data_IF_168944553409
#
_entry.id   IF_168944553409
#
_cell.length_a   1.000
_cell.length_b   1.000
_cell.length_c   1.000
_cell.angle_alpha   90.00
_cell.angle_beta   90.00
_cell.angle_gamma   90.00
#
_symmetry.space_group_name_H-M   'P 1'
#
loop_
_entity.id
_entity.type
_entity.pdbx_description
1 polymer ?
#
# COMPACT_ATOMS: atom_id res chain seq x y z
N UNK A 1 -46.46 11.66 16.15
CA UNK A 1 -45.92 9.78 15.86
C UNK A 1 -44.10 9.69 16.00
N UNK A 2 -43.71 10.73 14.52
CA UNK A 2 -42.58 10.30 14.66
C UNK A 2 -41.17 11.26 16.18
N UNK A 3 -42.10 12.14 17.00
CA UNK A 3 -41.19 12.39 17.76
C UNK A 3 -41.44 10.99 19.55
N UNK A 4 -42.42 10.30 19.44
CA UNK A 4 -42.51 9.51 20.01
C UNK A 4 -42.40 8.35 19.73
N UNK A 5 -41.73 7.94 18.42
CA UNK A 5 -40.80 7.21 18.31
C UNK A 5 -39.07 7.39 18.12
N UNK A 6 -39.18 8.77 18.37
CA UNK A 6 -37.48 8.61 18.58
C UNK A 6 -37.28 8.89 20.23
N UNK A 7 -38.12 8.90 21.39
CA UNK A 7 -38.12 8.96 22.28
C UNK A 7 -38.07 7.51 22.78
N UNK A 8 -38.64 6.63 22.27
CA UNK A 8 -38.38 5.25 22.48
C UNK A 8 -37.23 4.64 21.81
N UNK A 9 -36.63 4.68 20.67
CA UNK A 9 -35.65 4.72 19.84
C UNK A 9 -34.11 5.41 21.13
N UNK A 10 -34.16 6.06 21.60
CA UNK A 10 -33.67 6.93 22.41
C UNK A 10 -33.37 6.25 24.22
N UNK A 11 -34.71 5.54 24.27
CA UNK A 11 -34.72 5.00 25.75
C UNK A 11 -34.48 3.54 25.36
N UNK A 12 -34.52 2.97 24.46
CA UNK A 12 -33.80 1.58 23.92
C UNK A 12 -32.34 1.79 24.04
N UNK A 13 -31.82 2.75 22.81
CA UNK A 13 -30.51 2.83 23.10
C UNK A 13 -29.64 3.47 24.85
N UNK A 14 -30.43 4.10 25.46
CA UNK A 14 -30.00 4.33 27.18
C UNK A 14 -30.22 2.66 27.65
N UNK A 15 -31.56 2.22 27.75
CA UNK A 15 -31.28 1.12 28.27
C UNK A 15 -29.96 -0.37 27.94
N UNK A 16 -29.74 -0.26 26.47
CA UNK A 16 -28.64 -0.78 25.94
C UNK A 16 -27.47 -0.62 26.83
N UNK A 17 -27.09 0.94 26.77
CA UNK A 17 -25.87 1.55 27.28
C UNK A 17 -25.76 0.98 28.41
N UNK A 18 -27.05 0.90 29.36
CA UNK A 18 -26.93 1.65 30.76
C UNK A 18 -25.66 0.03 31.17
N UNK A 19 -25.62 -1.34 30.32
CA UNK A 19 -25.19 -2.15 31.19
C UNK A 19 -23.20 -2.16 31.10
N UNK A 20 -23.49 -1.24 29.66
CA UNK A 20 -22.06 -0.97 29.56
C UNK A 20 -21.07 0.56 30.53
N UNK A 21 -22.44 1.23 31.19
CA UNK A 21 -21.84 1.85 32.16
C UNK A 21 -21.71 1.63 33.38
N UNK A 22 -22.58 0.45 34.01
CA UNK A 22 -22.58 -0.08 35.35
C UNK A 22 -21.58 -1.73 35.32
N UNK A 23 -21.00 -1.78 34.61
CA UNK A 23 -19.96 -2.72 34.25
C UNK A 23 -20.28 -4.04 35.03
N UNK A 24 -21.93 -4.21 34.58
CA UNK A 24 -22.70 -5.56 34.58
C UNK A 24 -22.12 -6.57 33.25
N UNK A 25 -21.42 -7.49 33.25
CA UNK A 25 -20.94 -8.29 31.94
C UNK A 25 -22.74 -9.13 31.65
N UNK A 26 -23.61 -9.17 31.64
CA UNK A 26 -24.74 -9.74 31.55
C UNK A 26 -24.61 -9.77 30.25
N UNK A 27 -24.04 -10.58 29.63
CA UNK A 27 -24.38 -10.67 27.63
C UNK A 27 -25.17 -11.37 27.03
N UNK A 28 -25.18 -12.49 28.12
CA UNK A 28 -26.11 -13.62 27.54
C UNK A 28 -27.77 -13.58 27.65
N UNK A 29 -28.24 -12.85 28.07
CA UNK A 29 -29.49 -13.00 28.46
C UNK A 29 -29.68 -11.95 27.13
N UNK A 30 -29.00 -10.92 26.47
CA UNK A 30 -29.50 -10.23 25.27
C UNK A 30 -29.54 -10.93 24.25
N UNK A 31 -28.65 -11.99 23.59
CA UNK A 31 -28.85 -12.16 22.79
C UNK A 31 -29.95 -13.20 22.32
N UNK A 32 -30.85 -13.59 23.74
CA UNK A 32 -32.00 -14.61 23.83
C UNK A 32 -33.57 -13.77 23.80
N UNK A 33 -33.11 -12.63 23.89
CA UNK A 33 -34.40 -11.94 24.05
C UNK A 33 -34.10 -10.88 22.38
N UNK A 34 -33.14 -10.89 22.05
CA UNK A 34 -32.53 -10.23 20.39
C UNK A 34 -33.96 -11.19 19.68
N UNK A 35 -33.41 -12.83 19.76
CA UNK A 35 -33.60 -13.65 18.65
C UNK A 35 -35.79 -13.93 18.83
N UNK A 36 -35.97 -13.07 20.04
CA UNK A 36 -37.67 -13.30 20.02
C UNK A 36 -38.01 -12.27 19.37
N UNK A 37 -37.66 -11.73 19.45
CA UNK A 37 -37.76 -9.82 18.85
C UNK A 37 -38.17 -10.20 16.90
N UNK A 38 -37.30 -10.77 16.61
CA UNK A 38 -37.10 -11.35 15.18
C UNK A 38 -38.23 -11.54 14.72
N UNK A 39 -39.51 -12.55 15.39
CA UNK A 39 -39.85 -13.47 14.86
C UNK A 39 -41.99 -12.99 14.73
N UNK A 40 -41.87 -11.25 15.10
CA UNK A 40 -42.49 -10.11 14.79
C UNK A 40 -42.28 -9.60 13.67
N UNK A 41 -43.34 -9.75 12.67
CA UNK A 41 -43.45 -8.63 11.32
C UNK A 41 -43.21 -7.65 11.52
N UNK A 42 -43.68 -6.75 12.75
CA UNK A 42 -43.48 -5.30 12.42
C UNK A 42 -42.31 -4.69 13.01
N UNK A 43 -41.99 -5.58 13.80
CA UNK A 43 -40.68 -5.55 14.19
C UNK A 43 -39.49 -5.72 13.35
N UNK A 44 -39.71 -6.43 12.59
CA UNK A 44 -38.33 -6.52 11.58
C UNK A 44 -38.82 -5.74 10.64
N UNK A 45 -39.51 -5.08 10.14
CA UNK A 45 -39.97 -4.17 9.12
C UNK A 45 -38.98 -2.87 9.77
N UNK A 46 -39.19 -2.75 10.97
CA UNK A 46 -38.51 -1.61 11.52
C UNK A 46 -37.21 -1.64 11.82
N UNK A 47 -36.62 -2.92 11.99
CA UNK A 47 -35.15 -3.51 12.10
C UNK A 47 -34.71 -3.15 10.40
N UNK A 48 -35.93 -3.50 9.65
CA UNK A 48 -35.27 -3.44 8.03
C UNK A 48 -34.88 -1.91 7.72
N UNK A 49 -35.71 -1.12 8.71
CA UNK A 49 -36.10 0.15 8.48
C UNK A 49 -34.52 1.35 8.94
N UNK A 50 -34.15 0.70 9.86
CA UNK A 50 -32.57 1.07 10.80
C UNK A 50 -32.33 0.93 9.97
N UNK A 51 -32.05 -0.19 9.80
CA UNK A 51 -30.75 -1.14 9.22
C UNK A 51 -30.27 -0.32 7.80
N UNK A 52 -31.46 -0.38 6.70
CA UNK A 52 -31.49 0.74 5.87
C UNK A 52 -30.68 2.28 6.05
N UNK A 53 -31.16 2.67 7.01
CA UNK A 53 -31.24 4.20 7.43
C UNK A 53 -30.05 4.21 7.82
N UNK A 54 -29.14 3.22 8.51
CA UNK A 54 -27.69 2.88 8.99
C UNK A 54 -26.89 3.12 7.81
N UNK A 55 -27.42 2.06 6.98
CA UNK A 55 -26.71 1.77 5.74
C UNK A 55 -26.38 3.63 4.58
N UNK A 56 -27.46 3.78 4.83
CA UNK A 56 -27.52 5.53 4.26
C UNK A 56 -26.64 5.97 5.15
N UNK A 57 -26.55 6.24 5.67
CA UNK A 57 -25.47 6.94 6.74
C UNK A 57 -24.04 6.61 6.71
N UNK A 58 -23.69 5.12 6.35
CA UNK A 58 -22.57 4.74 6.31
C UNK A 58 -22.04 5.19 4.66
N UNK A 59 -22.53 4.93 4.06
CA UNK A 59 -22.87 5.42 2.56
C UNK A 59 -22.51 6.94 1.77
N UNK A 60 -23.23 7.85 3.13
CA UNK A 60 -23.17 9.24 3.05
C UNK A 60 -21.65 9.57 3.78
N UNK A 61 -21.06 9.14 4.38
CA UNK A 61 -20.05 9.29 5.12
C UNK A 61 -18.79 8.70 4.68
N UNK A 62 -19.06 7.95 3.56
CA UNK A 62 -18.33 6.98 2.39
C UNK A 62 -18.07 8.43 1.37
N UNK A 63 -18.94 8.67 1.03
CA UNK A 63 -19.02 9.65 -0.12
C UNK A 63 -18.21 11.08 0.41
N UNK A 64 -18.65 11.41 1.29
CA UNK A 64 -17.89 12.90 2.35
C UNK A 64 -16.45 12.45 2.10
N UNK A 65 -16.08 11.34 2.51
CA UNK A 65 -14.72 11.14 2.64
C UNK A 65 -13.82 10.91 1.54
N UNK A 66 -14.97 10.46 0.37
CA UNK A 66 -14.19 10.68 -1.08
C UNK A 66 -13.77 12.00 -1.70
N UNK A 67 -15.38 12.76 -0.76
CA UNK A 67 -15.04 14.22 -1.54
C UNK A 67 -14.11 15.06 -0.91
N UNK A 68 -13.94 15.12 0.30
CA UNK A 68 -12.68 15.49 1.44
C UNK A 68 -10.93 14.78 1.14
N UNK A 69 -10.97 13.79 0.36
CA UNK A 69 -9.86 13.41 -0.13
C UNK A 69 -9.61 14.01 -1.59
N UNK A 70 -10.76 14.35 -2.02
CA UNK A 70 -10.69 15.01 -3.56
C UNK A 70 -10.10 16.34 -3.49
N UNK A 71 -10.44 16.66 -2.61
CA UNK A 71 -10.38 18.54 -2.18
C UNK A 71 -9.23 18.76 -1.96
N UNK A 72 -8.34 17.85 -0.92
CA UNK A 72 -7.02 18.18 -0.42
C UNK A 72 -6.27 18.26 -1.77
N UNK A 73 -6.17 17.20 -2.76
CA UNK A 73 -5.78 16.79 -3.98
C UNK A 73 -5.89 17.96 -5.15
N UNK A 74 -6.47 18.79 -4.84
CA UNK A 74 -6.90 20.41 -5.70
C UNK A 74 -5.85 21.00 -5.24
N UNK A 75 -5.89 21.37 -3.61
CA UNK A 75 -5.05 22.58 -3.14
C UNK A 75 -3.70 22.26 -3.88
N UNK A 76 -3.07 21.31 -3.83
CA UNK A 76 -1.45 21.41 -4.62
C UNK A 76 -1.43 21.89 -6.04
N UNK A 77 -0.77 22.65 -6.09
CA UNK A 77 -0.22 22.83 -7.80
C UNK A 77 0.22 21.72 -8.56
N UNK A 78 -0.78 20.92 -9.39
CA UNK A 78 -0.40 19.88 -10.54
C UNK A 78 0.83 20.12 -10.85
N UNK A 79 1.53 18.97 -10.34
CA UNK A 79 3.19 19.09 -11.50
C UNK A 79 2.72 17.87 -12.78
N UNK A 80 3.97 18.46 -13.66
CA UNK A 80 3.26 17.76 -15.08
C UNK A 80 4.87 16.48 -14.83
N UNK A 81 4.34 15.63 -15.19
CA UNK A 81 4.63 13.97 -15.46
C UNK A 81 5.97 14.32 -16.07
N UNK A 82 6.92 14.31 -15.62
CA UNK A 82 7.95 13.86 -16.73
C UNK A 82 8.33 13.00 -17.56
N UNK A 83 8.44 12.86 -19.05
CA UNK A 83 8.69 12.40 -20.48
C UNK A 83 9.68 11.52 -19.62
N UNK A 84 8.89 9.90 -20.04
CA UNK A 84 9.79 8.96 -19.99
C UNK A 84 10.24 8.24 -21.12
N UNK A 85 11.71 7.71 -21.15
CA UNK A 85 12.37 7.62 -22.09
C UNK A 85 12.98 5.80 -22.16
N UNK A 86 12.22 5.13 -23.33
CA UNK A 86 12.08 3.43 -22.68
C UNK A 86 13.89 3.31 -22.62
N UNK A 87 14.07 2.56 -21.87
CA UNK A 87 16.07 2.56 -21.37
C UNK A 87 16.64 2.42 -22.71
N UNK A 88 17.78 1.88 -23.25
CA UNK A 88 18.57 1.89 -23.79
C UNK A 88 19.23 0.48 -23.17
N UNK A 89 19.94 0.36 -22.24
CA UNK A 89 20.61 -0.81 -21.44
C UNK A 89 19.64 -1.61 -20.74
N UNK A 90 19.26 -0.79 -19.57
CA UNK A 90 18.17 -1.61 -18.79
C UNK A 90 17.25 -2.21 -18.66
N UNK A 91 16.83 -3.12 -17.82
CA UNK A 91 15.10 -3.61 -18.57
C UNK A 91 13.72 -2.35 -17.95
N UNK A 92 14.10 -1.69 -16.77
CA UNK A 92 13.64 -0.52 -16.20
C UNK A 92 14.34 0.35 -15.78
N UNK A 93 14.08 1.65 -15.64
CA UNK A 93 14.28 2.85 -14.78
C UNK A 93 12.80 3.17 -14.01
N UNK A 94 13.25 4.35 -12.85
CA UNK A 94 12.68 5.10 -12.56
C UNK A 94 12.94 6.45 -12.71
N UNK A 95 11.76 7.38 -13.27
CA UNK A 95 12.00 8.62 -13.83
C UNK A 95 13.48 8.80 -14.47
N UNK A 96 13.72 7.80 -15.36
CA UNK A 96 14.61 8.26 -16.54
C UNK A 96 15.97 7.68 -15.53
N UNK A 97 16.21 7.19 -14.35
CA UNK A 97 17.02 6.78 -13.09
C UNK A 97 17.39 5.36 -13.22
N UNK A 98 18.65 4.85 -14.03
CA UNK A 98 18.81 3.18 -13.45
C UNK A 98 19.81 3.08 -12.29
N UNK A 99 19.72 2.05 -11.74
CA UNK A 99 20.59 1.67 -10.98
C UNK A 99 22.50 1.40 -12.01
N UNK A 100 23.08 2.09 -11.10
CA UNK A 100 24.22 2.14 -12.05
C UNK A 100 24.69 3.83 -12.02
N UNK A 101 23.50 4.61 -12.21
CA UNK A 101 23.87 5.88 -12.25
C UNK A 101 24.80 6.93 -11.52
N UNK A 102 25.09 8.15 -11.98
CA UNK A 102 26.05 8.68 -10.62
C UNK A 102 25.19 10.14 -9.97
N UNK A 103 25.26 10.35 -8.66
CA UNK A 103 24.71 10.75 -8.00
C UNK A 103 24.71 12.05 -8.07
N UNK A 104 25.52 12.61 -8.97
CA UNK A 104 25.64 14.17 -9.93
C UNK A 104 24.75 14.19 -11.16
N UNK A 105 24.47 13.08 -11.96
CA UNK A 105 23.51 13.16 -12.55
C UNK A 105 22.21 13.24 -12.41
N UNK A 106 21.57 12.75 -11.20
CA UNK A 106 20.39 12.12 -10.56
C UNK A 106 19.93 13.68 -9.80
N UNK A 107 20.97 14.29 -9.02
CA UNK A 107 20.84 15.62 -8.56
C UNK A 107 20.45 16.66 -9.35
N UNK A 108 21.39 16.99 -10.50
CA UNK A 108 21.33 17.46 -11.93
C UNK A 108 20.03 17.86 -12.66
N UNK A 109 19.03 16.14 -12.85
CA UNK A 109 17.64 15.79 -13.08
C UNK A 109 16.57 16.16 -12.10
N UNK A 110 16.79 16.05 -10.93
CA UNK A 110 15.90 15.69 -9.86
C UNK A 110 15.45 17.08 -8.71
N UNK A 111 16.89 17.60 -8.89
CA UNK A 111 17.09 18.73 -8.24
C UNK A 111 17.81 17.92 -6.64
N UNK A 112 17.84 19.23 -5.48
CA UNK A 112 17.94 18.79 -4.23
C UNK A 112 16.98 17.71 -3.37
N UNK A 113 17.44 16.63 -2.51
CA UNK A 113 16.84 15.67 -2.08
C UNK A 113 15.63 16.15 -0.79
N UNK A 114 14.75 16.08 -0.91
CA UNK A 114 13.54 16.42 0.52
C UNK A 114 13.65 16.12 1.68
N UNK A 115 14.23 14.27 1.59
CA UNK A 115 14.27 14.26 3.00
C UNK A 115 15.28 12.52 3.18
N UNK A 116 15.87 12.41 3.54
CA UNK A 116 16.88 11.78 3.75
C UNK A 116 16.69 10.66 4.85
N UNK A 117 16.63 9.09 4.64
CA UNK A 117 16.33 8.08 5.91
C UNK A 117 16.77 7.09 5.78
N UNK A 118 17.86 6.91 7.11
CA UNK A 118 18.24 5.48 6.85
C UNK A 118 17.11 3.66 6.79
N UNK A 119 18.04 3.16 5.79
CA UNK A 119 17.32 1.86 5.09
C UNK A 119 17.61 0.82 5.33
N UNK A 120 16.99 -0.45 5.46
CA UNK A 120 17.04 -1.68 6.26
C UNK A 120 18.58 -2.42 5.48
N UNK A 121 18.90 -1.92 4.46
CA UNK A 121 20.24 -2.42 4.09
C UNK A 121 21.66 -1.50 4.49
N UNK A 122 21.13 -0.78 5.74
CA UNK A 122 22.29 0.45 6.24
C UNK A 122 23.25 1.30 5.28
N UNK A 123 22.09 1.74 4.19
CA UNK A 123 22.22 2.88 3.27
C UNK A 123 21.35 3.45 3.78
N UNK A 124 21.22 4.96 2.90
CA UNK A 124 20.42 5.53 2.78
C UNK A 124 19.40 5.87 1.72
N UNK A 125 17.65 5.92 2.11
CA UNK A 125 17.16 6.62 0.88
C UNK A 125 16.94 8.15 0.98
N UNK A 126 17.20 8.76 -0.23
CA UNK A 126 16.93 10.16 -0.85
C UNK A 126 15.59 10.17 -1.50
N UNK A 127 14.80 11.04 -0.82
CA UNK A 127 13.39 11.27 -1.72
C UNK A 127 13.14 12.27 -2.23
N UNK A 128 12.64 12.38 -3.42
CA UNK A 128 12.65 13.28 -3.93
C UNK A 128 11.39 13.54 -4.71
N UNK A 129 10.78 14.52 -5.09
CA UNK A 129 9.14 15.05 -5.54
C UNK A 129 8.93 16.26 -5.57
N UNK A 130 8.15 16.76 -5.75
CA UNK A 130 6.98 17.98 -6.09
C UNK A 130 5.79 17.84 -5.23
N UNK A 131 5.62 18.38 -3.91
CA UNK A 131 4.23 18.17 -3.40
C UNK A 131 3.88 16.76 -3.09
N UNK A 132 4.56 16.12 -3.36
CA UNK A 132 4.56 14.27 -3.34
C UNK A 132 4.17 13.66 -4.61
N UNK A 133 3.77 14.97 -5.23
CA UNK A 133 3.66 14.27 -6.72
C UNK A 133 5.45 14.03 -7.44
N UNK A 134 5.23 12.79 -8.45
CA UNK A 134 6.32 12.59 -8.86
C UNK A 134 7.65 11.95 -8.13
N UNK A 135 6.63 10.83 -7.29
CA UNK A 135 7.62 10.80 -5.96
C UNK A 135 8.90 9.18 -6.36
N UNK A 136 9.83 9.89 -6.19
CA UNK A 136 10.98 8.84 -5.92
C UNK A 136 12.35 8.50 -4.90
N UNK A 137 12.26 7.51 -4.37
CA UNK A 137 13.76 7.24 -3.79
C UNK A 137 14.65 6.62 -4.35
N UNK A 138 15.80 7.28 -4.06
CA UNK A 138 17.00 6.85 -4.71
C UNK A 138 18.11 6.75 -3.14
N UNK A 139 18.99 5.28 -3.21
CA UNK A 139 19.91 5.03 -2.46
C UNK A 139 20.96 5.01 -3.71
N UNK A 140 22.12 5.40 -2.88
CA UNK A 140 23.43 5.69 -3.12
C UNK A 140 24.37 4.41 -2.77
N UNK A 141 25.45 4.12 -3.15
CA UNK A 141 26.60 3.63 -2.46
C UNK A 141 27.82 4.38 -2.44
N UNK A 142 28.91 3.86 -1.84
CA UNK A 142 29.99 5.17 -1.09
C UNK A 142 30.76 5.70 -1.97
N UNK A 143 30.11 4.91 -3.42
CA UNK A 143 31.33 6.23 -4.72
C UNK A 143 29.83 7.02 -5.02
N UNK A 144 29.08 7.15 -4.78
CA UNK A 144 27.96 8.12 -5.19
C UNK A 144 27.09 7.13 -6.59
N UNK A 145 26.86 5.87 -6.39
CA UNK A 145 26.10 5.43 -7.40
C UNK A 145 25.08 5.04 -7.14
N UNK A 146 23.88 4.78 -7.88
CA UNK A 146 22.67 4.05 -7.46
C UNK A 146 22.53 3.09 -7.58
N UNK A 147 22.59 2.04 -5.73
CA UNK A 147 22.26 1.20 -5.73
C UNK A 147 21.48 0.49 -5.44
N UNK A 148 19.87 1.23 -5.03
CA UNK A 148 18.68 0.94 -5.29
C UNK A 148 17.80 2.11 -5.54
N UNK A 149 16.60 1.58 -6.12
CA UNK A 149 15.35 2.89 -6.41
C UNK A 149 14.00 2.48 -6.51
N UNK A 150 13.20 3.30 -5.80
CA UNK A 150 11.85 2.99 -5.80
C UNK A 150 11.14 4.43 -6.28
N UNK A 151 9.81 3.83 -6.53
CA UNK A 151 8.55 4.00 -6.62
C UNK A 151 7.21 4.13 -6.38
N UNK A 152 6.12 4.64 -6.15
CA UNK A 152 4.78 4.12 -6.09
C UNK A 152 4.05 5.20 -6.84
N UNK A 153 4.42 5.62 -7.56
CA UNK A 153 4.25 6.84 -9.12
C UNK A 153 4.01 5.96 -10.35
N UNK A 154 3.72 6.86 -11.26
CA UNK A 154 3.56 6.70 -12.98
C UNK A 154 4.84 7.00 -12.94
N UNK A 155 6.24 6.27 -12.42
CA UNK A 155 7.41 6.76 -13.23
C UNK A 155 8.40 5.87 -13.94
N UNK A 156 7.43 4.49 -14.16
CA UNK A 156 8.30 3.43 -14.19
C UNK A 156 8.42 3.32 -16.14
N UNK A 157 9.62 3.13 -16.77
CA UNK A 157 9.93 3.34 -18.01
C UNK A 157 10.68 1.97 -17.99
N UNK A 158 10.11 0.97 -19.48
CA UNK A 158 9.95 -0.68 -19.35
C UNK A 158 10.94 -0.65 -20.92
N UNK A 159 11.51 -1.29 -21.39
CA UNK A 159 11.66 -1.63 -22.76
C UNK A 159 10.55 -2.92 -22.90
N UNK A 160 9.96 -3.44 -22.08
CA UNK A 160 9.36 -4.24 -22.64
C UNK A 160 7.57 -3.89 -21.98
N UNK A 161 7.39 -2.47 -22.36
CA UNK A 161 6.42 -2.26 -22.09
C UNK A 161 5.06 -1.86 -20.42
N UNK A 162 5.82 -2.28 -19.95
CA UNK A 162 5.45 -2.81 -18.09
C UNK A 162 5.52 -1.14 -17.88
N UNK A 163 4.66 -0.90 -16.89
CA UNK A 163 4.18 0.30 -16.46
C UNK A 163 2.71 0.28 -15.31
N UNK A 164 3.37 1.19 -14.50
CA UNK A 164 2.49 1.31 -13.45
C UNK A 164 0.70 1.32 -14.22
N UNK A 165 0.01 0.77 -13.40
CA UNK A 165 -1.03 0.05 -13.74
C UNK A 165 -1.40 -0.94 -14.44
N UNK A 166 -0.30 -2.04 -14.98
CA UNK A 166 -0.24 -2.59 -15.28
C UNK A 166 -0.91 -3.99 -14.87
N UNK A 167 -1.45 -5.04 -15.53
CA UNK A 167 -2.02 -6.15 -15.07
C UNK A 167 -0.89 -7.33 -14.45
N UNK A 168 -0.97 -7.84 -13.24
CA UNK A 168 0.07 -8.87 -12.54
C UNK A 168 0.17 -9.77 -13.76
N UNK A 169 -0.66 -10.39 -14.79
CA UNK A 169 -0.75 -11.65 -15.45
C UNK A 169 0.10 -11.38 -16.93
N UNK A 170 0.03 -9.85 -17.22
CA UNK A 170 0.80 -9.76 -18.37
C UNK A 170 2.52 -9.12 -17.53
N UNK A 171 2.51 -8.66 -16.10
CA UNK A 171 4.31 -8.75 -15.99
C UNK A 171 4.69 -10.18 -15.86
N UNK A 172 4.15 -10.89 -15.37
CA UNK A 172 4.25 -12.37 -15.27
C UNK A 172 4.68 -12.99 -16.79
N UNK A 173 3.73 -12.86 -17.72
CA UNK A 173 4.14 -13.31 -19.01
C UNK A 173 5.00 -12.40 -19.77
N UNK A 174 5.58 -11.20 -19.61
CA UNK A 174 6.39 -10.84 -19.95
C UNK A 174 7.80 -10.81 -19.15
N UNK A 175 7.66 -11.10 -17.69
CA UNK A 175 9.01 -11.28 -16.85
C UNK A 175 9.13 -12.99 -16.90
N UNK A 176 8.68 -13.55 -17.46
CA UNK A 176 8.30 -14.97 -16.59
C UNK A 176 8.27 -15.03 -15.60
N UNK A 177 8.49 -16.15 -14.92
CA UNK A 177 8.54 -16.53 -13.34
C UNK A 177 9.18 -15.86 -12.66
N UNK A 178 8.39 -15.51 -11.43
CA UNK A 178 8.95 -14.79 -10.43
C UNK A 178 9.85 -15.85 -9.54
N UNK A 179 11.05 -15.43 -8.73
CA UNK A 179 11.78 -15.80 -7.87
C UNK A 179 10.67 -16.12 -6.52
N UNK A 180 10.79 -17.25 -6.09
CA UNK A 180 10.33 -18.40 -5.11
C UNK A 180 11.20 -18.24 -4.17
N UNK A 181 12.31 -17.57 -3.92
CA UNK A 181 13.57 -18.07 -3.12
C UNK A 181 14.65 -16.96 -3.38
N UNK A 182 15.25 -16.44 -2.60
CA UNK A 182 16.67 -15.73 -2.40
C UNK A 182 17.96 -16.50 -1.47
N UNK A 183 18.98 -16.47 -2.32
CA UNK A 183 19.81 -17.43 -1.78
C UNK A 183 20.70 -16.22 -1.18
N UNK A 184 21.17 -16.56 0.21
CA UNK A 184 22.41 -15.50 0.69
C UNK A 184 23.08 -16.44 1.83
N UNK A 185 24.46 -16.29 1.01
CA UNK A 185 25.74 -17.57 1.32
C UNK A 185 24.98 -19.12 1.68
N UNK A 186 24.89 -19.06 2.98
CA UNK A 186 24.29 -20.57 3.11
C UNK A 186 22.41 -20.66 3.60
N UNK A 187 22.35 -19.35 3.69
CA UNK A 187 20.32 -18.98 4.17
C UNK A 187 19.58 -19.05 2.41
N UNK A 188 18.41 -19.47 2.63
CA UNK A 188 17.64 -19.56 1.90
C UNK A 188 16.38 -18.62 2.34
N UNK A 189 16.08 -17.81 1.73
CA UNK A 189 14.87 -16.94 1.77
C UNK A 189 13.37 -17.02 0.88
N UNK A 190 12.89 -17.74 1.86
CA UNK A 190 11.60 -18.14 0.62
C UNK A 190 10.63 -17.08 0.86
N UNK A 191 9.93 -16.90 -0.12
CA UNK A 191 8.91 -16.12 -0.84
C UNK A 191 7.24 -16.90 -0.55
N UNK A 192 6.50 -16.31 0.29
CA UNK A 192 5.39 -16.98 0.88
C UNK A 192 4.30 -16.89 -1.11
N UNK A 193 3.71 -18.02 -1.20
CA UNK A 193 2.72 -17.85 -2.56
C UNK A 193 2.02 -17.11 -3.10
N UNK A 194 1.22 -16.29 -1.73
CA UNK A 194 0.30 -15.18 -1.43
C UNK A 194 0.43 -13.92 -1.07
N UNK A 195 1.34 -13.97 -1.93
CA UNK A 195 2.17 -11.98 -1.75
C UNK A 195 1.34 -11.78 -2.81
N UNK A 196 1.19 -10.30 -2.08
CA UNK A 196 1.02 -8.97 -3.24
C UNK A 196 1.76 -8.69 -3.85
N UNK A 197 3.57 -9.02 -4.18
CA UNK A 197 4.09 -8.77 -4.92
C UNK A 197 4.92 -10.28 -5.51
N UNK A 198 5.29 -9.63 -6.40
CA UNK A 198 6.85 -10.41 -7.71
C UNK A 198 7.83 -10.27 -7.48
N UNK A 199 8.60 -11.05 -7.54
CA UNK A 199 10.37 -10.64 -7.09
C UNK A 199 10.86 -11.44 -8.69
N UNK A 200 11.88 -10.47 -9.45
CA UNK A 200 12.65 -11.24 -10.43
C UNK A 200 14.02 -10.55 -10.25
N UNK A 201 15.18 -11.40 -10.75
CA UNK A 201 16.44 -10.79 -11.22
C UNK A 201 16.39 -10.67 -12.46
N UNK A 202 17.05 -9.19 -12.35
CA UNK A 202 16.90 -8.35 -13.75
C UNK A 202 18.04 -7.63 -13.84
N UNK A 203 19.06 -7.10 -14.64
CA UNK A 203 20.27 -6.44 -14.79
C UNK A 203 20.92 -6.63 -13.38
N UNK A 204 21.74 -7.32 -12.91
CA UNK A 204 22.18 -7.57 -11.90
C UNK A 204 21.30 -6.77 -10.30
N UNK A 205 20.11 -7.06 -10.86
CA UNK A 205 19.21 -6.11 -9.14
C UNK A 205 17.80 -7.14 -8.86
N UNK A 206 17.50 -7.08 -8.04
CA UNK A 206 16.36 -7.61 -7.78
C UNK A 206 15.33 -6.59 -7.93
N UNK A 207 14.70 -6.92 -8.45
CA UNK A 207 13.29 -6.01 -9.00
C UNK A 207 11.73 -6.49 -8.25
N UNK A 208 11.35 -5.97 -7.48
CA UNK A 208 9.88 -6.30 -6.67
C UNK A 208 8.63 -5.31 -7.36
N UNK A 209 7.76 -6.21 -7.66
CA UNK A 209 6.50 -5.61 -8.41
C UNK A 209 5.77 -5.37 -7.52
N UNK A 210 4.94 -4.38 -7.19
CA UNK A 210 3.94 -4.69 -5.82
C UNK A 210 2.36 -4.21 -7.01
N UNK A 211 1.54 -5.38 -6.06
CA UNK A 211 0.34 -4.99 -6.32
C UNK A 211 -0.72 -4.83 -5.50
N UNK A 212 -2.22 -4.16 -6.42
CA UNK A 212 -2.86 -3.91 -5.23
C UNK A 212 -4.04 -4.67 -5.56
N UNK A 213 -4.80 -5.71 -4.58
CA UNK A 213 -5.73 -6.34 -4.89
C UNK A 213 -7.20 -6.03 -4.87
N UNK A 214 -6.99 -4.76 -4.27
CA UNK A 214 -8.44 -3.99 -4.80
C UNK A 214 -8.12 -3.31 -6.02
N UNK A 215 -7.42 -3.29 -6.39
CA UNK A 215 -7.51 -2.58 -8.06
C UNK A 215 -6.92 -3.81 -8.86
N UNK A 216 -7.87 -4.99 -8.89
CA UNK A 216 -7.42 -6.18 -10.06
C UNK A 216 -6.32 -6.64 -10.30
N UNK A 217 -5.42 -6.92 -9.07
CA UNK A 217 -4.03 -7.09 -9.26
C UNK A 217 -3.26 -6.33 -9.85
N UNK A 218 -3.10 -4.80 -9.94
CA UNK A 218 -2.53 -3.91 -10.97
C UNK A 218 -1.25 -3.43 -10.23
N UNK A 219 -0.10 -3.00 -11.13
CA UNK A 219 1.32 -2.50 -10.43
C UNK A 219 0.31 -1.60 -10.06
N UNK A 220 1.07 -1.12 -8.21
CA UNK A 220 0.93 0.24 -8.07
C UNK A 220 2.52 0.86 -7.54
N UNK A 221 3.51 -0.55 -7.38
CA UNK A 221 4.66 0.39 -6.94
C UNK A 221 6.10 -0.89 -7.94
N UNK A 222 7.12 0.19 -7.63
CA UNK A 222 8.36 -1.11 -7.96
C UNK A 222 9.61 -0.34 -7.22
N UNK A 223 10.02 -1.65 -6.84
CA UNK A 223 10.97 -1.32 -5.66
C UNK A 223 12.63 -2.25 -6.24
N UNK A 224 13.79 -1.17 -6.80
CA UNK A 224 14.92 -1.97 -7.21
C UNK A 224 16.31 -1.71 -6.31
N UNK A 225 16.60 -3.27 -6.27
CA UNK A 225 17.79 -3.01 -5.30
C UNK A 225 19.09 -4.19 -5.72
N UNK A 226 19.94 -3.26 -6.23
CA UNK A 226 21.08 -3.90 -6.72
C UNK A 226 21.27 -5.16 -5.63
N UNK A 227 22.29 -6.48 -6.72
CA UNK A 227 22.42 -7.55 -6.02
C UNK A 227 23.49 -7.08 -4.75
N UNK A 228 24.27 -6.32 -5.42
CA UNK A 228 25.51 -5.77 -4.09
C UNK A 228 25.21 -5.62 -3.28
N UNK A 229 24.14 -4.56 -3.28
CA UNK A 229 23.38 -4.19 -1.68
C UNK A 229 22.37 -5.06 -1.06
N UNK A 230 22.09 -5.97 -1.95
CA UNK A 230 21.30 -7.28 -1.13
C UNK A 230 21.92 -8.02 -0.68
N UNK A 231 23.09 -8.16 -1.41
CA UNK A 231 24.25 -9.31 -0.40
C UNK A 231 24.81 -8.49 0.56
N UNK A 232 25.21 -6.94 0.95
CA UNK A 232 25.32 -6.46 1.79
C UNK A 232 24.60 -6.30 3.01
N UNK A 233 23.69 -6.73 2.75
CA UNK A 233 22.50 -6.65 4.24
C UNK A 233 22.80 -8.22 4.94
N UNK A 234 23.16 -7.66 6.27
CA UNK A 234 22.71 -9.38 7.14
C UNK A 234 22.13 -9.99 7.01
N UNK A 235 22.15 -11.30 6.90
CA UNK A 235 21.13 -12.08 6.96
C UNK A 235 20.53 -12.03 8.48
N UNK A 236 19.30 -11.93 8.35
CA UNK A 236 18.26 -11.43 9.42
C UNK A 236 18.43 -13.42 10.16
N UNK A 237 19.25 -13.77 10.89
CA UNK A 237 19.22 -15.18 11.58
C UNK A 237 18.04 -15.01 12.83
N UNK A 238 16.92 -14.90 12.86
CA UNK A 238 16.07 -14.75 13.69
C UNK A 238 16.54 -16.52 15.27
N UNK A 239 17.23 -15.43 15.93
CA UNK A 239 17.75 -16.25 17.17
C UNK A 239 16.58 -16.79 17.91
N UNK A 240 16.00 -17.96 17.55
CA UNK A 240 14.70 -18.23 18.69
C UNK A 240 15.99 -18.20 19.76
N UNK A 241 15.22 -17.35 20.91
CA UNK A 241 15.01 -17.22 22.34
C UNK A 241 14.42 -18.58 22.65
N UNK A 242 15.06 -19.86 23.23
CA UNK A 242 14.47 -20.80 23.96
C UNK A 242 13.96 -20.11 25.53
N UNK A 243 12.58 -20.14 25.34
CA UNK A 243 12.04 -19.34 26.79
C UNK A 243 12.07 -21.09 27.73
#
# INVERSE_FOLDING_TARGET
MRRLFSLLILGALLYFAWPFLTNEKDFQNLNTEIDKLKENPELSKALETVNSGINQLIWQLNEKKEELTQDEQNLLPKVAKPELETPSEKTFTIHNIGIGDAKGDVEAQLGATKRVTMNEYGTEWHAYHENFQNFIMVSYNKDGVVNALYTNQDLVAAKNGIKYGAPKETVRQTLGEPLSEIRKGLVYYQFQKDQDYDVYNLDDSYVTVFYDKHKNNTVTAIQMVSENLNKARRAFIRRQVRI
#
